data_IF_801203109637
#
_entry.id   IF_801203109637
#
_cell.length_a   1.000
_cell.length_b   1.000
_cell.length_c   1.000
_cell.angle_alpha   90.00
_cell.angle_beta   90.00
_cell.angle_gamma   90.00
#
_symmetry.space_group_name_H-M   'P 1'
#
loop_
_entity.id
_entity.type
_entity.pdbx_description
1 polymer ?
#
# COMPACT_ATOMS: atom_id res chain seq x y z
N UNK A 1 2.83 -19.81 -15.43
CA UNK A 1 2.24 -19.75 -13.79
C UNK A 1 2.85 -20.90 -12.82
N UNK A 2 2.76 -22.01 -13.57
CA UNK A 2 3.31 -23.51 -12.73
C UNK A 2 4.74 -23.11 -11.84
N UNK A 3 5.72 -22.54 -12.48
CA UNK A 3 7.03 -22.18 -12.20
C UNK A 3 7.07 -21.21 -11.14
N UNK A 4 6.03 -20.36 -10.72
CA UNK A 4 6.02 -19.45 -10.08
C UNK A 4 5.14 -20.06 -8.40
N UNK A 5 4.42 -21.42 -8.69
CA UNK A 5 3.66 -22.25 -7.21
C UNK A 5 4.62 -22.85 -7.15
N UNK A 6 5.92 -23.64 -8.21
CA UNK A 6 6.77 -24.51 -7.57
C UNK A 6 7.71 -23.89 -6.59
N UNK A 7 8.49 -22.97 -7.15
CA UNK A 7 9.46 -22.39 -6.60
C UNK A 7 9.12 -21.29 -5.88
N UNK A 8 8.21 -19.83 -5.93
CA UNK A 8 8.59 -18.87 -5.28
C UNK A 8 7.18 -19.32 -4.10
N UNK A 9 6.23 -20.05 -4.66
CA UNK A 9 5.03 -20.10 -3.24
C UNK A 9 5.52 -21.32 -1.90
N UNK A 10 6.43 -22.18 -2.30
CA UNK A 10 6.41 -23.00 -0.91
C UNK A 10 7.96 -22.30 0.04
N UNK A 11 8.18 -21.14 -0.40
CA UNK A 11 9.39 -19.56 0.21
C UNK A 11 8.84 -18.95 0.64
N UNK A 12 7.25 -18.66 0.36
CA UNK A 12 6.75 -17.38 0.82
C UNK A 12 6.03 -17.57 1.73
N UNK A 13 6.50 -16.99 3.16
CA UNK A 13 5.72 -16.78 4.47
C UNK A 13 4.29 -16.19 3.91
N UNK A 14 3.42 -16.70 4.21
CA UNK A 14 1.98 -16.33 4.50
C UNK A 14 1.83 -15.06 5.51
N UNK A 15 2.10 -13.58 5.21
CA UNK A 15 1.43 -12.43 6.38
C UNK A 15 0.36 -12.44 6.60
N UNK A 16 -0.45 -13.16 5.94
CA UNK A 16 -2.00 -12.81 6.41
C UNK A 16 -2.20 -13.94 7.20
N UNK A 17 -1.57 -15.41 7.77
CA UNK A 17 -1.69 -16.02 8.62
C UNK A 17 -2.24 -15.57 9.81
N UNK A 18 -3.56 -15.69 10.68
CA UNK A 18 -3.63 -15.15 12.06
C UNK A 18 -2.46 -16.05 13.26
N UNK A 19 -2.00 -16.68 12.74
CA UNK A 19 -0.94 -16.95 13.81
C UNK A 19 0.41 -16.91 13.20
N UNK A 20 0.63 -15.65 12.06
CA UNK A 20 2.19 -15.21 12.24
C UNK A 20 2.18 -13.73 13.21
N UNK A 21 3.21 -14.49 14.23
CA UNK A 21 3.26 -13.48 14.87
C UNK A 21 4.96 -12.56 15.19
N UNK A 22 5.47 -13.01 14.14
CA UNK A 22 7.28 -12.64 13.93
C UNK A 22 7.60 -11.38 13.88
N UNK A 23 5.94 -10.88 12.85
CA UNK A 23 6.33 -9.05 12.52
C UNK A 23 4.90 -8.93 12.42
N UNK A 24 5.03 -7.32 12.77
CA UNK A 24 4.07 -6.78 12.65
C UNK A 24 3.24 -6.54 11.15
N UNK A 25 2.02 -7.30 11.25
CA UNK A 25 1.25 -7.89 10.07
C UNK A 25 0.84 -6.55 9.19
N UNK A 26 1.53 -5.91 8.42
CA UNK A 26 1.23 -4.69 7.44
C UNK A 26 0.72 -4.97 6.27
N UNK A 27 -0.61 -5.31 6.29
CA UNK A 27 -1.81 -5.99 5.08
C UNK A 27 -2.57 -6.56 5.14
N UNK A 28 -3.45 -6.09 6.61
CA UNK A 28 -4.80 -6.57 6.81
C UNK A 28 -5.93 -5.64 6.23
N UNK A 29 -5.81 -4.77 6.25
CA UNK A 29 -7.13 -4.05 5.53
C UNK A 29 -7.50 -4.55 4.06
N UNK A 30 -8.23 -5.62 4.08
CA UNK A 30 -8.81 -6.24 2.78
C UNK A 30 -10.19 -5.92 2.82
N UNK A 31 -11.32 -5.67 1.63
CA UNK A 31 -10.37 -5.43 0.61
C UNK A 31 -9.84 -3.66 0.24
N UNK A 32 -9.81 -2.87 1.00
CA UNK A 32 -8.76 -1.11 0.56
C UNK A 32 -8.28 -1.40 -0.17
N UNK A 33 -7.03 -2.40 0.75
CA UNK A 33 -5.89 -2.30 0.25
C UNK A 33 -5.77 -2.67 -1.56
N UNK A 34 -6.66 -4.13 -1.29
CA UNK A 34 -6.29 -4.73 -3.19
C UNK A 34 -6.93 -3.68 -4.27
N UNK A 35 -8.07 -2.63 -3.87
CA UNK A 35 -8.36 -1.88 -4.41
C UNK A 35 -7.08 -0.71 -4.55
N UNK A 36 -6.69 -0.25 -3.79
CA UNK A 36 -5.79 0.78 -3.88
C UNK A 36 -4.93 0.28 -4.85
N UNK A 37 -4.35 -0.74 -4.67
CA UNK A 37 -3.36 -1.04 -4.76
C UNK A 37 -3.84 -1.35 -6.61
N UNK A 38 -4.53 -1.45 -7.15
CA UNK A 38 -5.31 -1.83 -8.76
C UNK A 38 -5.12 -0.64 -9.39
N UNK A 39 -5.72 0.60 -8.41
CA UNK A 39 -6.05 2.17 -8.88
C UNK A 39 -4.27 2.98 -9.20
N UNK A 40 -3.78 2.53 -7.94
CA UNK A 40 -2.65 3.09 -7.89
C UNK A 40 -1.74 2.65 -9.44
N UNK A 41 -1.63 1.22 -9.47
CA UNK A 41 -0.63 0.80 -10.67
C UNK A 41 -1.33 1.09 -11.93
N UNK A 42 -2.77 0.87 -11.91
CA UNK A 42 -3.43 1.10 -12.98
C UNK A 42 -3.26 2.42 -13.44
N UNK A 43 -3.22 3.63 -12.35
CA UNK A 43 -2.91 5.36 -13.25
C UNK A 43 -1.51 5.35 -13.35
N UNK A 44 -0.81 4.44 -13.06
CA UNK A 44 0.73 4.58 -13.29
C UNK A 44 1.23 6.22 -12.58
N UNK A 45 0.93 6.77 -12.10
CA UNK A 45 1.18 8.19 -11.44
C UNK A 45 2.44 8.37 -10.72
N UNK A 46 3.99 8.96 -11.66
CA UNK A 46 4.74 9.04 -10.99
C UNK A 46 5.00 10.47 -10.09
N UNK A 47 4.82 9.65 -8.71
CA UNK A 47 4.98 10.90 -7.21
C UNK A 47 5.90 12.12 -6.99
N UNK A 48 7.10 11.84 -7.95
CA UNK A 48 8.31 12.29 -7.34
C UNK A 48 8.34 14.10 -8.26
N UNK A 49 7.47 14.17 -9.06
CA UNK A 49 7.79 14.99 -9.89
C UNK A 49 5.99 15.94 -9.44
N UNK A 50 5.54 17.20 -9.34
CA UNK A 50 4.69 17.75 -8.81
C UNK A 50 3.93 17.73 -10.41
N UNK A 51 4.92 18.12 -11.68
CA UNK A 51 4.37 18.65 -12.77
C UNK A 51 3.45 17.21 -13.33
N UNK A 52 4.52 15.54 -12.94
CA UNK A 52 3.71 14.38 -13.40
C UNK A 52 2.78 14.06 -12.85
N UNK A 53 2.11 14.51 -11.89
CA UNK A 53 0.75 14.31 -11.38
C UNK A 53 0.17 15.05 -10.61
N UNK A 54 -0.30 16.50 -10.63
CA UNK A 54 -0.79 17.42 -9.41
C UNK A 54 -1.80 17.13 -8.81
N UNK A 55 -2.84 16.30 -8.91
CA UNK A 55 -3.83 15.56 -8.39
C UNK A 55 -3.15 14.39 -7.38
N UNK A 56 -2.57 13.73 -7.38
CA UNK A 56 -2.24 12.40 -6.45
C UNK A 56 -1.03 13.58 -5.38
N UNK A 57 -0.12 14.94 -5.55
CA UNK A 57 0.21 15.65 -4.97
C UNK A 57 -0.82 16.75 -4.06
N UNK A 58 -1.90 16.88 -4.73
CA UNK A 58 -3.29 17.35 -4.18
C UNK A 58 -3.53 16.77 -3.00
N UNK A 59 -3.80 15.26 -3.38
CA UNK A 59 -4.77 13.88 -2.54
C UNK A 59 -3.22 13.77 -0.95
N UNK A 60 -1.90 13.84 -1.71
CA UNK A 60 -1.01 13.63 -0.64
C UNK A 60 -1.34 14.44 0.26
N UNK A 61 -1.11 16.12 0.54
CA UNK A 61 -1.58 17.47 1.15
C UNK A 61 -2.11 17.35 1.91
N UNK A 62 -4.04 16.56 1.32
CA UNK A 62 -4.82 16.66 2.34
C UNK A 62 -4.45 15.24 3.18
N UNK A 63 -3.96 14.15 2.71
CA UNK A 63 -4.01 12.96 3.63
C UNK A 63 -3.07 13.67 4.98
N UNK A 64 -1.76 14.54 4.27
CA UNK A 64 -0.83 14.61 5.68
C UNK A 64 -1.67 15.94 6.30
N UNK A 65 -2.32 16.67 6.12
CA UNK A 65 -3.07 17.56 6.50
C UNK A 65 -3.86 16.85 7.84
N UNK A 66 -4.57 15.53 7.16
CA UNK A 66 -5.60 14.78 7.89
C UNK A 66 -4.53 14.22 8.77
N UNK A 67 -3.29 13.83 9.01
CA UNK A 67 -2.25 13.06 9.60
C UNK A 67 -2.13 14.34 11.19
N UNK A 68 -1.49 15.41 10.52
CA UNK A 68 -1.03 16.73 11.25
C UNK A 68 -2.06 16.86 12.18
N UNK A 69 -3.27 16.37 12.12
CA UNK A 69 -4.67 17.02 12.76
C UNK A 69 -4.32 16.10 14.05
N UNK A 70 -4.40 14.34 13.46
CA UNK A 70 -4.53 13.50 14.68
C UNK A 70 -3.53 13.39 15.24
N UNK A 71 -2.00 13.76 15.24
CA UNK A 71 -0.83 13.76 15.74
C UNK A 71 -0.82 15.00 16.56
N UNK A 72 -1.74 15.90 16.91
CA UNK A 72 -2.18 17.04 17.03
C UNK A 72 -0.37 18.21 17.09
N UNK A 73 0.02 17.78 15.66
CA UNK A 73 0.82 19.04 15.22
C UNK A 73 0.46 20.42 14.62
N UNK A 74 -0.84 20.29 14.93
CA UNK A 74 -1.68 21.53 14.06
C UNK A 74 -2.53 22.33 14.67
#
# INVERSE_FOLDING_TARGET
>A
MKDVERVIMPGVTHWHSPQFHAYFSAANSYPPQLWLNILSDGHRVHRILLDSSPACTELEMVMMNWLGQNVELA
#
